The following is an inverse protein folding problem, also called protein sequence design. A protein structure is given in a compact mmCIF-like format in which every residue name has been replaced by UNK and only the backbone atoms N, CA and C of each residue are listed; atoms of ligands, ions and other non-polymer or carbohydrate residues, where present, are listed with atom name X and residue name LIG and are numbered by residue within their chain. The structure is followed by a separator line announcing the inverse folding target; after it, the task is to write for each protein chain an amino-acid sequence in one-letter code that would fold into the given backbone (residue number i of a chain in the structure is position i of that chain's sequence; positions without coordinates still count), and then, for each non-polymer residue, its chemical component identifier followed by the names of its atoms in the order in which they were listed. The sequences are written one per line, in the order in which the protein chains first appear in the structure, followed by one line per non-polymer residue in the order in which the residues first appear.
data_IF_776275966992
#
_entry.id   IF_776275966992
#
_cell.length_a   1.000
_cell.length_b   1.000
_cell.length_c   1.000
_cell.angle_alpha   90.00
_cell.angle_beta   90.00
_cell.angle_gamma   90.00
#
_symmetry.space_group_name_H-M   'P 1'
#
loop_
_entity.id
_entity.type
_entity.pdbx_description
1 polymer ?
#
# COMPACT_ATOMS: atom_id res chain seq x y z
N UNK A 1 -38.96 34.05 -0.43
CA UNK A 1 -40.30 34.37 0.14
C UNK A 1 -41.34 34.26 0.20
N UNK A 2 -42.20 33.62 1.74
CA UNK A 2 -43.21 32.54 1.42
C UNK A 2 -44.10 33.72 2.76
N UNK A 3 -45.34 33.78 1.94
CA UNK A 3 -46.32 33.97 3.21
C UNK A 3 -46.84 33.59 4.21
N UNK A 4 -46.18 34.33 5.35
CA UNK A 4 -47.01 33.98 6.79
C UNK A 4 -48.39 34.43 6.86
N UNK A 5 -49.39 33.86 6.51
CA UNK A 5 -50.75 34.04 6.94
C UNK A 5 -50.87 34.21 8.20
N UNK A 6 -51.04 35.04 8.90
CA UNK A 6 -51.50 35.33 10.37
C UNK A 6 -53.28 35.10 10.59
N UNK A 7 -53.07 33.72 11.03
CA UNK A 7 -54.75 33.48 11.44
C UNK A 7 -54.88 33.48 13.05
N UNK A 8 -55.17 34.91 13.13
CA UNK A 8 -55.50 35.52 14.45
C UNK A 8 -57.27 35.15 14.41
N UNK A 9 -57.20 34.63 15.36
CA UNK A 9 -58.69 33.46 15.63
C UNK A 9 -58.96 34.04 17.27
N UNK A 10 -60.14 34.95 17.49
CA UNK A 10 -60.63 35.71 18.62
C UNK A 10 -60.78 34.75 19.37
N UNK A 11 -60.31 34.41 20.53
CA UNK A 11 -61.15 33.58 21.44
C UNK A 11 -61.54 34.06 22.24
N UNK A 12 -63.14 33.96 22.40
CA UNK A 12 -63.63 34.32 23.18
C UNK A 12 -64.34 33.01 24.16
N UNK A 13 -63.47 33.63 25.47
CA UNK A 13 -64.48 32.44 26.40
C UNK A 13 -64.79 31.14 26.41
N UNK A 14 -63.64 30.80 26.98
CA UNK A 14 -63.89 29.17 27.86
C UNK A 14 -62.96 28.92 28.61
N UNK A 15 -62.87 28.39 29.86
CA UNK A 15 -61.52 28.90 31.21
C UNK A 15 -61.21 27.08 30.83
N UNK A 16 -60.53 26.61 30.05
CA UNK A 16 -59.84 25.58 29.89
C UNK A 16 -59.47 25.03 28.74
N UNK A 17 -58.03 26.17 28.21
CA UNK A 17 -57.52 25.85 27.43
C UNK A 17 -56.33 25.00 28.29
N UNK A 18 -56.44 23.56 28.06
CA UNK A 18 -55.30 22.82 27.90
C UNK A 18 -54.49 23.43 26.50
N UNK A 19 -53.26 23.58 27.17
CA UNK A 19 -51.89 23.87 25.62
C UNK A 19 -51.65 22.84 25.77
N UNK A 20 -52.01 22.35 24.32
CA UNK A 20 -51.44 21.16 23.54
C UNK A 20 -50.00 22.30 22.84
N UNK A 21 -48.92 22.27 23.50
CA UNK A 21 -47.96 22.76 22.88
C UNK A 21 -48.02 21.46 21.83
N UNK A 22 -48.18 22.01 20.13
CA UNK A 22 -47.58 21.35 18.91
C UNK A 22 -45.96 21.36 19.40
N UNK A 23 -45.06 20.48 19.58
CA UNK A 23 -43.78 20.25 19.45
C UNK A 23 -43.54 20.29 18.10
N UNK A 24 -43.14 21.27 17.55
CA UNK A 24 -41.82 21.19 16.16
C UNK A 24 -41.32 19.58 16.00
N UNK A 25 -41.81 18.87 15.64
CA UNK A 25 -41.35 17.29 15.32
C UNK A 25 -39.65 17.30 15.21
N UNK A 26 -39.07 16.45 16.15
CA UNK A 26 -37.70 16.32 16.03
C UNK A 26 -37.39 15.36 15.02
N UNK A 27 -36.45 16.49 14.06
CA UNK A 27 -36.02 15.88 12.72
C UNK A 27 -34.92 14.83 13.49
N UNK A 28 -35.00 13.39 13.92
CA UNK A 28 -34.66 12.76 14.41
C UNK A 28 -33.68 12.38 13.09
N UNK A 29 -32.20 12.85 12.83
CA UNK A 29 -30.92 12.66 11.69
C UNK A 29 -31.69 11.25 11.33
N UNK A 30 -31.62 10.93 9.82
CA UNK A 30 -32.28 9.61 9.22
C UNK A 30 -31.03 8.72 9.40
N UNK A 31 -31.08 7.63 10.07
CA UNK A 31 -30.11 6.45 10.75
C UNK A 31 -28.97 6.46 9.25
N UNK A 32 -27.75 6.56 9.97
CA UNK A 32 -26.66 6.61 8.92
C UNK A 32 -26.67 5.23 8.78
N UNK A 33 -26.90 4.69 7.36
CA UNK A 33 -27.11 3.21 6.69
C UNK A 33 -25.36 3.34 6.33
N UNK A 34 -24.83 2.82 7.35
CA UNK A 34 -23.21 2.29 7.51
C UNK A 34 -23.70 1.38 6.22
N UNK A 35 -22.93 2.21 5.28
CA UNK A 35 -22.89 1.29 4.00
C UNK A 35 -21.17 0.63 3.82
N UNK A 36 -21.44 -0.59 4.70
CA UNK A 36 -20.50 -1.29 4.64
C UNK A 36 -20.02 -1.62 2.70
N UNK A 37 -19.11 -1.04 2.78
CA UNK A 37 -18.18 -1.30 1.30
C UNK A 37 -18.14 -2.64 1.00
N UNK A 38 -19.02 -3.24 0.07
CA UNK A 38 -19.21 -4.94 -0.29
C UNK A 38 -18.65 -5.08 -1.92
N UNK A 39 -17.46 -5.54 -1.87
CA UNK A 39 -16.62 -5.43 -3.05
C UNK A 39 -17.89 -7.34 -3.79
N UNK A 40 -17.69 -6.46 -5.07
CA UNK A 40 -18.43 -7.01 -5.93
C UNK A 40 -20.37 -6.76 -6.19
N UNK A 41 -20.42 -5.68 -5.93
CA UNK A 41 -21.27 -4.89 -6.10
C UNK A 41 -22.07 -3.97 -6.73
N UNK A 42 -20.86 -4.19 -8.03
CA UNK A 42 -20.41 -3.06 -8.89
C UNK A 42 -20.27 -1.59 -8.63
N UNK A 43 -20.67 -1.45 -7.75
CA UNK A 43 -20.71 0.54 -7.22
C UNK A 43 -19.43 0.70 -6.13
N UNK A 44 -18.45 1.01 -6.90
CA UNK A 44 -17.18 1.67 -6.31
C UNK A 44 -17.30 2.65 -4.97
N UNK A 45 -17.73 2.36 -4.00
CA UNK A 45 -18.00 2.96 -2.63
C UNK A 45 -16.89 3.45 -2.17
N UNK A 46 -17.21 4.18 -0.84
CA UNK A 46 -16.13 4.81 -0.09
C UNK A 46 -15.52 3.44 0.56
N UNK A 47 -13.99 3.39 0.79
CA UNK A 47 -13.69 2.59 1.60
C UNK A 47 -12.85 1.23 0.09
N UNK A 48 -13.48 1.54 -1.37
CA UNK A 48 -13.21 0.34 -2.39
C UNK A 48 -11.87 1.13 -2.85
N UNK A 49 -11.71 0.19 -3.48
CA UNK A 49 -10.33 0.89 -4.25
C UNK A 49 -9.69 0.01 -5.05
N UNK A 50 -9.06 0.31 -6.59
CA UNK A 50 -8.66 -0.54 -7.62
C UNK A 50 -7.63 -2.05 -7.06
N UNK A 51 -7.30 -1.51 -5.85
CA UNK A 51 -6.70 -2.34 -5.38
C UNK A 51 -7.23 -3.48 -4.47
N UNK A 52 -7.92 -3.10 -3.56
CA UNK A 52 -9.02 -4.22 -2.84
C UNK A 52 -9.89 -4.49 -3.29
N UNK A 53 -10.68 -3.70 -4.21
CA UNK A 53 -12.11 -4.40 -5.11
C UNK A 53 -12.00 -3.71 -6.62
N UNK A 54 -10.55 -4.70 -7.68
CA UNK A 54 -10.61 -4.36 -8.56
C UNK A 54 -11.74 -4.85 -9.72
N UNK A 55 -12.58 -5.24 -9.39
CA UNK A 55 -13.68 -5.46 -9.84
C UNK A 55 -14.97 -4.78 -10.07
N UNK A 56 -15.03 -3.89 -9.13
CA UNK A 56 -15.98 -2.48 -9.31
C UNK A 56 -15.63 -1.30 -9.31
N UNK A 57 -14.14 -1.12 -8.73
CA UNK A 57 -13.19 -0.02 -8.64
C UNK A 57 -12.16 -0.24 -9.85
N UNK A 58 -12.38 -0.86 -11.03
CA UNK A 58 -11.84 -1.13 -12.30
C UNK A 58 -11.00 0.26 -12.75
N UNK A 59 -9.87 0.50 -12.85
CA UNK A 59 -9.06 1.64 -13.81
C UNK A 59 -9.49 1.45 -15.35
N UNK A 60 -10.12 2.95 -15.45
CA UNK A 60 -9.92 3.41 -17.02
C UNK A 60 -8.71 2.80 -18.09
N UNK A 61 -9.23 2.73 -19.24
CA UNK A 61 -8.46 2.02 -20.01
C UNK A 61 -7.51 2.25 -20.61
N UNK A 62 -6.94 3.74 -20.23
CA UNK A 62 -5.42 4.37 -20.28
C UNK A 62 -4.95 4.78 -18.87
N UNK A 63 -5.78 3.95 -17.66
CA UNK A 63 -4.86 3.97 -16.02
C UNK A 63 -4.72 2.66 -15.87
N UNK A 64 -3.28 2.88 -14.72
CA UNK A 64 -3.30 1.73 -14.21
C UNK A 64 -3.57 1.43 -12.60
N UNK A 65 -3.51 0.64 -11.91
CA UNK A 65 -3.73 0.84 -10.06
C UNK A 65 -2.20 0.99 -9.31
N UNK A 66 -2.49 1.94 -8.79
CA UNK A 66 -1.00 2.08 -8.09
C UNK A 66 -1.25 3.04 -6.45
N UNK A 67 -1.30 1.80 -5.36
CA UNK A 67 -1.59 2.44 -4.36
C UNK A 67 -3.07 2.63 -3.94
N UNK A 68 -3.80 1.65 -4.61
CA UNK A 68 -5.62 2.29 -4.84
C UNK A 68 -5.63 3.13 -5.35
N UNK A 69 -5.21 3.59 -6.31
CA UNK A 69 -5.16 5.10 -6.70
C UNK A 69 -5.08 4.92 -8.44
N UNK A 70 -6.14 5.11 -9.28
CA UNK A 70 -5.78 5.05 -10.57
C UNK A 70 -5.20 6.03 -11.20
N UNK A 71 -3.83 5.71 -11.53
CA UNK A 71 -3.10 6.91 -12.52
C UNK A 71 -2.93 6.52 -13.78
N UNK A 72 -3.17 8.00 -14.65
CA UNK A 72 -2.24 7.60 -16.25
C UNK A 72 -1.89 7.07 -16.07
N UNK A 73 -1.64 5.63 -16.87
CA UNK A 73 -0.14 4.98 -17.57
C UNK A 73 0.08 6.88 -18.74
N UNK A 74 1.31 6.62 -18.35
CA UNK A 74 1.94 7.60 -19.42
C UNK A 74 1.79 7.01 -20.58
N UNK A 75 2.37 7.66 -21.53
CA UNK A 75 1.31 7.41 -23.03
C UNK A 75 2.81 6.93 -23.78
N UNK A 76 3.07 5.69 -23.22
CA UNK A 76 4.25 4.80 -23.72
C UNK A 76 4.94 4.58 -24.72
N UNK A 77 5.73 4.92 -25.55
CA UNK A 77 5.95 4.77 -27.06
C UNK A 77 5.96 5.95 -27.85
N UNK A 78 5.99 6.91 -26.95
CA UNK A 78 6.59 8.39 -27.73
C UNK A 78 8.02 8.59 -27.46
N UNK A 79 8.98 7.64 -26.98
CA UNK A 79 10.26 8.14 -26.93
C UNK A 79 11.01 9.05 -25.72
N UNK A 80 9.77 9.63 -25.12
CA UNK A 80 10.10 10.69 -24.25
C UNK A 80 9.61 10.63 -23.23
N UNK A 81 10.43 10.38 -22.00
CA UNK A 81 9.87 9.86 -20.21
C UNK A 81 9.37 11.43 -19.82
N UNK A 82 8.14 10.79 -19.79
CA UNK A 82 7.13 12.13 -18.98
C UNK A 82 7.13 11.83 -17.94
N UNK A 83 6.52 13.02 -16.72
CA UNK A 83 6.56 13.27 -15.35
C UNK A 83 6.17 12.13 -14.83
N UNK A 84 5.03 11.55 -15.67
CA UNK A 84 4.42 10.05 -14.91
C UNK A 84 4.87 8.90 -15.30
N UNK A 85 5.85 8.74 -16.46
CA UNK A 85 6.38 7.71 -16.44
C UNK A 85 7.64 7.65 -15.88
N UNK A 86 8.09 6.41 -16.00
CA UNK A 86 8.68 5.77 -14.88
C UNK A 86 9.57 4.15 -15.62
N UNK A 87 10.77 4.04 -15.33
CA UNK A 87 11.40 2.68 -15.56
C UNK A 87 10.51 1.04 -15.59
N UNK A 88 9.35 1.60 -14.41
CA UNK A 88 8.28 0.30 -14.25
C UNK A 88 6.75 0.43 -14.66
N UNK A 89 6.82 1.56 -15.12
CA UNK A 89 5.40 1.77 -16.14
C UNK A 89 5.81 2.18 -17.31
N UNK A 90 6.53 2.42 -17.49
CA UNK A 90 6.83 2.48 -19.23
C UNK A 90 8.78 2.49 -19.31
N UNK A 91 8.91 1.74 -19.26
CA UNK A 91 10.79 1.25 -19.65
C UNK A 91 11.04 1.49 -21.20
N UNK A 92 10.22 1.45 -22.07
CA UNK A 92 10.16 1.73 -23.54
C UNK A 92 10.95 3.46 -23.28
N UNK A 93 9.86 4.25 -22.50
CA UNK A 93 10.39 5.43 -22.74
C UNK A 93 11.56 6.67 -22.01
N UNK A 94 10.79 5.66 -20.58
CA UNK A 94 11.77 5.75 -19.47
C UNK A 94 13.14 4.84 -18.87
N UNK A 95 13.77 4.16 -20.58
CA UNK A 95 14.81 3.32 -20.55
C UNK A 95 16.40 3.88 -19.60
N UNK A 96 16.56 2.43 -18.54
CA UNK A 96 17.86 2.61 -17.94
C UNK A 96 18.99 2.90 -18.81
N UNK A 97 19.74 3.52 -18.46
CA UNK A 97 20.88 3.87 -18.72
C UNK A 97 21.77 2.74 -19.21
N UNK A 98 22.67 2.05 -19.77
CA UNK A 98 23.74 1.45 -19.86
C UNK A 98 23.86 1.19 -18.15
N UNK A 99 24.67 0.19 -17.79
CA UNK A 99 24.83 -0.34 -16.26
C UNK A 99 23.67 0.09 -14.97
N UNK A 100 22.44 0.94 -15.12
CA UNK A 100 21.60 0.46 -14.36
C UNK A 100 20.38 -0.14 -14.29
N UNK A 101 19.71 -0.18 -13.63
CA UNK A 101 18.79 -1.36 -13.27
C UNK A 101 17.33 -0.35 -12.83
N UNK A 102 16.13 -0.71 -13.23
CA UNK A 102 14.93 -0.33 -12.40
C UNK A 102 14.59 -1.09 -11.17
N UNK A 103 14.82 0.14 -10.37
CA UNK A 103 14.24 -0.22 -8.69
C UNK A 103 13.42 0.71 -8.13
N UNK A 104 12.51 0.42 -7.52
CA UNK A 104 11.30 1.36 -6.82
C UNK A 104 10.97 2.78 -8.20
N UNK A 105 10.92 2.70 -9.42
CA UNK A 105 10.54 3.11 -10.24
C UNK A 105 11.72 4.03 -10.72
N UNK A 106 12.34 3.78 -10.02
CA UNK A 106 14.05 5.01 -10.35
C UNK A 106 14.88 3.59 -11.01
N UNK A 107 15.83 4.32 -11.86
CA UNK A 107 17.10 3.96 -12.49
C UNK A 107 18.58 3.91 -11.26
N UNK A 108 18.38 2.55 -10.60
CA UNK A 108 19.86 2.14 -9.30
C UNK A 108 20.69 1.64 -10.62
N UNK A 109 22.05 2.66 -9.87
CA UNK A 109 23.33 1.55 -10.70
C UNK A 109 22.99 -0.06 -10.18
N UNK A 110 23.49 -0.87 -11.24
CA UNK A 110 23.85 -1.74 -11.58
C UNK A 110 25.03 -2.36 -10.60
N UNK A 111 25.14 -2.06 -9.47
CA UNK A 111 26.95 -2.43 -9.22
C UNK A 111 27.22 -3.77 -9.65
N UNK A 112 27.77 -3.31 -10.57
CA UNK A 112 28.82 -3.79 -11.01
C UNK A 112 29.99 -4.00 -10.47
N UNK A 113 29.54 -4.84 -9.14
CA UNK A 113 31.33 -4.93 -8.65
C UNK A 113 32.15 -5.99 -9.60
N UNK A 114 32.91 -5.39 -10.20
CA UNK A 114 33.80 -5.82 -11.18
C UNK A 114 34.30 -6.77 -9.89
N UNK A 115 34.95 -8.02 -10.48
CA UNK A 115 34.86 -9.28 -10.04
C UNK A 115 35.88 -9.66 -8.60
N UNK A 116 36.31 -8.17 -8.21
CA UNK A 116 36.82 -8.42 -6.65
C UNK A 116 36.12 -7.81 -5.83
N UNK A 117 35.47 -6.76 -5.84
CA UNK A 117 34.48 -6.32 -4.79
C UNK A 117 33.03 -7.83 -4.15
N UNK A 118 32.24 -7.67 -5.83
CA UNK A 118 31.48 -9.17 -5.25
C UNK A 118 31.72 -9.81 -4.55
N UNK A 119 32.89 -10.64 -4.44
CA UNK A 119 33.97 -11.69 -3.85
C UNK A 119 33.16 -11.84 -2.23
N UNK A 120 34.41 -9.91 -1.93
CA UNK A 120 33.72 -9.68 -0.56
C UNK A 120 32.51 -9.73 0.07
N UNK A 121 31.30 -9.27 -0.69
CA UNK A 121 30.28 -8.84 -0.55
C UNK A 121 29.56 -10.24 -0.31
N UNK A 122 29.56 -11.31 -1.09
CA UNK A 122 29.30 -13.06 -1.36
C UNK A 122 29.65 -13.65 -0.28
N UNK A 123 31.00 -13.25 0.07
CA UNK A 123 31.82 -14.07 1.47
C UNK A 123 30.86 -13.39 2.30
N UNK A 124 30.09 -12.51 2.37
CA UNK A 124 29.79 -12.25 4.25
C UNK A 124 28.26 -13.46 4.57
N UNK A 125 27.95 -13.71 3.83
CA UNK A 125 26.55 -14.63 3.96
C UNK A 125 27.06 -15.74 4.35
N UNK A 126 28.57 -16.47 3.75
CA UNK A 126 28.87 -18.13 3.95
C UNK A 126 30.51 -18.03 4.24
N UNK A 127 30.96 -16.75 4.39
CA UNK A 127 32.43 -16.81 5.50
C UNK A 127 31.87 -17.30 6.68
N UNK A 128 31.02 -16.83 7.61
CA UNK A 128 31.35 -17.57 8.99
C UNK A 128 31.12 -18.80 8.96
N UNK A 129 30.45 -19.66 8.54
CA UNK A 129 29.73 -21.34 8.28
C UNK A 129 31.37 -22.20 7.78
N UNK A 130 32.19 -21.16 6.96
CA UNK A 130 33.33 -22.03 6.70
C UNK A 130 34.25 -21.86 7.10
N UNK A 131 34.71 -21.04 8.57
CA UNK A 131 35.79 -20.18 9.16
C UNK A 131 35.49 -21.28 10.19
N UNK A 132 33.82 -21.18 10.94
CA UNK A 132 33.58 -22.45 11.68
C UNK A 132 33.73 -23.89 11.51
N UNK A 133 33.87 -24.51 10.47
CA UNK A 133 34.44 -25.76 10.28
C UNK A 133 35.30 -26.13 10.07
N UNK A 134 36.31 -25.27 9.40
CA UNK A 134 38.00 -24.99 9.70
C UNK A 134 38.54 -25.57 11.25
N UNK A 135 37.89 -24.20 11.92
CA UNK A 135 38.42 -24.06 13.52
C UNK A 135 37.63 -25.35 14.01
N UNK A 136 36.68 -26.04 13.72
CA UNK A 136 35.95 -27.31 14.71
C UNK A 136 36.63 -28.49 13.85
N UNK A 137 37.82 -28.46 12.74
CA UNK A 137 38.26 -29.66 12.16
C UNK A 137 39.76 -29.33 13.01
N UNK A 138 40.06 -28.53 13.31
CA UNK A 138 41.37 -28.15 13.27
C UNK A 138 41.29 -28.33 15.19
N UNK A 139 40.22 -28.07 16.01
CA UNK A 139 40.55 -28.59 17.26
C UNK A 139 39.91 -29.90 17.80
N UNK A 140 39.13 -30.26 16.94
CA UNK A 140 39.18 -31.94 16.64
C UNK A 140 40.65 -32.51 16.83
N UNK A 141 41.22 -32.15 15.73
CA UNK A 141 42.61 -32.73 15.27
C UNK A 141 43.54 -32.45 16.47
N UNK A 142 43.80 -31.44 17.13
CA UNK A 142 44.48 -31.31 18.51
C UNK A 142 44.08 -31.75 19.74
N UNK A 143 42.42 -32.06 19.51
CA UNK A 143 42.22 -32.92 21.17
C UNK A 143 42.61 -34.53 20.43
N UNK A 144 42.48 -35.02 19.36
CA UNK A 144 42.67 -36.41 19.08
C UNK A 144 44.40 -36.48 19.11
N UNK A 145 45.07 -35.81 19.06
CA UNK A 145 46.73 -35.44 19.11
C UNK A 145 46.77 -35.37 20.78
N UNK A 146 46.34 -34.78 21.35
CA UNK A 146 46.49 -34.95 22.90
C UNK A 146 45.89 -35.68 23.73
N UNK A 147 44.60 -36.49 23.19
CA UNK A 147 44.57 -38.01 23.66
C UNK A 147 45.15 -39.06 22.94
N UNK A 148 45.75 -39.13 22.54
CA UNK A 148 46.88 -40.13 21.55
C UNK A 148 48.84 -39.61 22.69
N UNK A 149 48.34 -38.17 23.42
CA UNK A 149 49.60 -38.16 24.43
C UNK A 149 49.21 -38.34 25.60
N UNK A 150 47.75 -38.63 25.83
CA UNK A 150 47.67 -39.05 27.47
C UNK A 150 47.56 -40.54 27.58
N UNK A 151 47.68 -41.35 26.45
CA UNK A 151 47.49 -42.62 26.85
C UNK A 151 45.37 -43.10 27.04
N UNK A 152 45.02 -42.25 26.72
CA UNK A 152 43.34 -42.77 26.73
C UNK A 152 43.02 -42.74 25.14
N UNK A 153 42.97 -43.92 24.74
CA UNK A 153 42.45 -44.58 23.68
C UNK A 153 41.69 -45.55 23.86
#
# INVERSE_FOLDING_TARGET
MRYFQLVVIPILLTPFFSFAYSQSDQFNPLPTVEIKAICGDRICAEGENCDNCPQDCKCPINETCINGTCVPRGRCGNYICESSENCDNCPQDCKCPIGFSCSERVCVSKIQATGFAVLLVQVREKAPTLLLSVIVLLLAILIKKKMSELGIG
#
